data_IF_146194251235
#
_entry.id   IF_146194251235
#
_cell.length_a   1.000
_cell.length_b   1.000
_cell.length_c   1.000
_cell.angle_alpha   90.00
_cell.angle_beta   90.00
_cell.angle_gamma   90.00
#
_symmetry.space_group_name_H-M   'P 1'
#
loop_
_entity.id
_entity.type
_entity.pdbx_description
1 polymer ?
#
# COMPACT_ATOMS: atom_id res chain seq x y z
N UNK A 1 -39.69 -33.17 37.95
CA UNK A 1 -38.27 -32.50 36.92
C UNK A 1 -38.76 -32.20 35.64
N UNK A 2 -38.33 -30.63 35.61
CA UNK A 2 -38.46 -30.04 34.02
C UNK A 2 -37.77 -29.53 33.29
N UNK A 3 -37.29 -30.42 32.31
CA UNK A 3 -36.39 -30.36 31.32
C UNK A 3 -36.25 -29.11 30.73
N UNK A 4 -35.80 -27.90 30.59
CA UNK A 4 -35.83 -26.96 30.02
C UNK A 4 -34.63 -26.75 28.51
N UNK A 5 -35.30 -26.87 27.47
CA UNK A 5 -34.97 -27.19 26.35
C UNK A 5 -34.47 -25.71 25.90
N UNK A 6 -33.41 -25.45 25.72
CA UNK A 6 -32.06 -23.89 25.16
C UNK A 6 -32.66 -23.99 23.75
N UNK A 7 -33.05 -23.48 23.37
CA UNK A 7 -33.55 -23.75 21.57
C UNK A 7 -32.75 -22.40 21.29
N UNK A 8 -31.45 -23.01 20.53
CA UNK A 8 -30.37 -22.14 19.95
C UNK A 8 -30.87 -21.73 18.69
N UNK A 9 -31.45 -20.25 18.71
CA UNK A 9 -31.34 -19.82 17.56
C UNK A 9 -30.62 -19.72 16.21
N UNK A 10 -30.79 -20.01 14.95
CA UNK A 10 -30.31 -19.77 14.10
C UNK A 10 -29.08 -18.63 13.54
N UNK A 11 -27.90 -18.59 13.62
CA UNK A 11 -27.38 -17.64 13.30
C UNK A 11 -27.62 -17.34 11.57
N UNK A 12 -27.92 -15.81 11.51
CA UNK A 12 -27.86 -15.25 10.03
C UNK A 12 -26.92 -15.64 9.13
N UNK A 13 -26.93 -16.27 8.07
CA UNK A 13 -25.88 -16.23 7.38
C UNK A 13 -25.99 -14.89 6.90
N UNK A 14 -24.78 -14.19 6.89
CA UNK A 14 -24.20 -12.62 6.20
C UNK A 14 -23.94 -12.98 5.14
N UNK A 15 -24.64 -12.49 3.97
CA UNK A 15 -24.42 -13.16 2.67
C UNK A 15 -23.49 -12.29 2.58
N UNK A 16 -22.41 -12.37 1.96
CA UNK A 16 -21.12 -12.23 1.43
C UNK A 16 -21.79 -11.71 0.28
N UNK A 17 -22.38 -10.25 -0.01
CA UNK A 17 -22.60 -9.00 -1.38
C UNK A 17 -21.72 -9.56 -2.27
N UNK A 18 -21.84 -10.00 -4.16
CA UNK A 18 -20.99 -10.33 -4.97
C UNK A 18 -20.79 -9.04 -4.84
N UNK A 19 -19.38 -9.16 -5.30
CA UNK A 19 -18.47 -7.72 -5.74
C UNK A 19 -18.52 -6.76 -6.66
N UNK A 20 -18.80 -5.95 -6.59
CA UNK A 20 -19.81 -4.40 -7.43
C UNK A 20 -18.54 -3.71 -8.04
N UNK A 21 -18.79 -3.97 -9.83
CA UNK A 21 -17.82 -3.46 -10.20
C UNK A 21 -18.18 -1.71 -10.66
N UNK A 22 -17.16 -1.13 -10.40
CA UNK A 22 -17.06 0.39 -10.76
C UNK A 22 -16.95 0.72 -12.27
N UNK A 23 -18.31 1.55 -12.67
CA UNK A 23 -17.76 2.15 -13.98
C UNK A 23 -16.56 3.43 -13.68
N UNK A 24 -15.69 2.72 -14.90
CA UNK A 24 -14.80 3.65 -15.09
C UNK A 24 -15.07 4.67 -16.07
N UNK A 25 -14.10 5.95 -16.07
CA UNK A 25 -15.17 6.84 -16.70
C UNK A 25 -15.84 6.57 -18.16
N UNK A 26 -16.68 7.02 -19.01
CA UNK A 26 -17.42 6.84 -19.82
C UNK A 26 -16.37 6.19 -21.11
N UNK A 27 -15.24 7.11 -21.23
CA UNK A 27 -14.13 6.92 -22.44
C UNK A 27 -13.41 5.92 -22.19
N UNK A 28 -12.97 5.17 -20.81
CA UNK A 28 -12.35 4.50 -20.61
C UNK A 28 -13.30 2.50 -21.03
N UNK A 29 -14.45 2.60 -20.37
CA UNK A 29 -15.54 1.91 -20.56
C UNK A 29 -15.68 1.59 -22.11
N UNK A 30 -15.60 2.85 -23.29
CA UNK A 30 -16.19 2.42 -24.60
C UNK A 30 -14.96 1.18 -24.79
N UNK A 31 -13.47 1.46 -24.33
CA UNK A 31 -12.46 1.13 -24.89
C UNK A 31 -12.22 -0.47 -24.32
N UNK A 32 -12.58 -0.87 -23.03
CA UNK A 32 -12.38 -2.09 -22.45
C UNK A 32 -13.39 -3.18 -21.95
N UNK A 33 -14.72 -2.54 -22.92
CA UNK A 33 -15.73 -3.57 -22.53
C UNK A 33 -16.05 -3.95 -20.89
N UNK A 34 -16.02 -2.73 -20.53
CA UNK A 34 -16.71 -3.19 -19.01
C UNK A 34 -17.78 -2.30 -18.15
N UNK A 35 -18.70 -3.04 -18.17
CA UNK A 35 -20.10 -2.22 -17.95
C UNK A 35 -20.50 -2.50 -16.60
N UNK A 36 -20.67 -2.18 -15.41
CA UNK A 36 -20.96 -2.09 -14.39
C UNK A 36 -22.05 -1.05 -13.83
N UNK A 37 -23.42 -1.90 -13.02
CA UNK A 37 -24.43 -1.05 -12.19
C UNK A 37 -23.62 0.09 -11.38
N UNK A 38 -24.43 0.87 -10.88
CA UNK A 38 -23.85 2.00 -9.83
C UNK A 38 -23.66 1.66 -8.44
N UNK A 39 -22.63 0.75 -8.03
CA UNK A 39 -22.20 0.27 -6.79
C UNK A 39 -20.96 1.35 -6.14
N UNK A 40 -20.38 1.04 -4.78
CA UNK A 40 -19.23 1.67 -4.09
C UNK A 40 -18.31 1.43 -5.05
N UNK A 41 -16.85 1.96 -5.50
CA UNK A 41 -16.00 1.73 -6.19
C UNK A 41 -15.59 0.35 -5.55
N UNK A 42 -14.97 -0.48 -6.85
CA UNK A 42 -14.28 -1.46 -5.92
C UNK A 42 -12.66 -1.61 -6.26
N UNK A 43 -12.43 -0.83 -5.59
CA UNK A 43 -10.56 -0.73 -5.25
C UNK A 43 -9.96 -1.82 -4.82
N UNK A 44 -8.66 -1.32 -5.91
CA UNK A 44 -7.84 -2.68 -6.44
C UNK A 44 -6.66 -2.38 -5.56
N UNK A 45 -6.03 -3.56 -4.79
CA UNK A 45 -4.96 -3.51 -4.35
C UNK A 45 -3.94 -3.65 -4.78
N UNK A 46 -2.54 -2.79 -4.82
CA UNK A 46 -1.51 -3.22 -5.98
C UNK A 46 -0.34 -3.09 -5.04
N UNK A 47 0.17 -3.78 -4.67
CA UNK A 47 0.92 -4.99 -3.40
C UNK A 47 2.71 -5.49 -4.01
N UNK A 48 3.45 -5.83 -3.18
CA UNK A 48 4.79 -6.75 -3.49
C UNK A 48 6.18 -6.11 -3.02
N UNK A 49 7.05 -6.90 -3.34
CA UNK A 49 8.83 -6.55 -2.67
C UNK A 49 9.11 -5.33 -2.90
N UNK A 50 10.15 -4.92 -2.31
CA UNK A 50 11.02 -3.71 -2.62
C UNK A 50 11.61 -4.70 -4.34
N UNK A 51 11.46 -3.65 -5.23
CA UNK A 51 12.53 -3.79 -6.60
C UNK A 51 11.31 -5.01 -7.61
N UNK A 52 10.17 -4.83 -6.54
CA UNK A 52 9.39 -5.83 -7.77
C UNK A 52 8.73 -5.39 -9.04
N UNK A 53 8.50 -3.54 -8.99
CA UNK A 53 8.45 -2.83 -10.06
C UNK A 53 6.79 -2.34 -9.73
N UNK A 54 6.35 -2.26 -8.86
CA UNK A 54 4.72 -2.25 -8.35
C UNK A 54 4.70 -0.38 -9.36
N UNK A 55 5.88 -0.04 -8.77
CA UNK A 55 5.19 1.68 -9.10
C UNK A 55 5.53 1.80 -10.96
N UNK A 56 5.83 0.73 -11.69
CA UNK A 56 5.82 0.98 -13.22
C UNK A 56 4.50 0.21 -13.64
N UNK A 57 3.97 -0.53 -12.95
CA UNK A 57 2.56 -1.27 -12.81
C UNK A 57 1.67 0.10 -12.45
N UNK A 58 1.57 0.56 -11.46
CA UNK A 58 1.19 1.77 -11.08
C UNK A 58 0.91 2.88 -12.47
N UNK A 59 2.31 3.08 -12.55
CA UNK A 59 2.09 4.44 -14.02
C UNK A 59 2.11 3.98 -14.84
N UNK A 60 1.99 2.47 -15.59
CA UNK A 60 1.45 2.42 -16.95
C UNK A 60 -0.84 2.13 -16.64
N UNK A 61 -0.86 2.20 -15.26
CA UNK A 61 -1.94 2.11 -15.13
C UNK A 61 -2.68 3.47 -15.11
N UNK A 62 -1.82 4.85 -14.61
CA UNK A 62 -2.26 5.59 -14.69
C UNK A 62 -2.02 6.37 -16.61
N UNK A 63 -1.29 5.69 -17.19
CA UNK A 63 -1.38 6.22 -18.86
C UNK A 63 -2.84 5.76 -19.02
N UNK A 64 -3.17 4.73 -18.91
CA UNK A 64 -4.64 4.62 -19.43
C UNK A 64 -5.71 4.81 -18.79
N UNK A 65 -5.52 5.93 -17.96
CA UNK A 65 -6.43 6.81 -17.89
C UNK A 65 -7.34 6.32 -16.30
N UNK A 66 -6.89 5.10 -15.45
CA UNK A 66 -6.99 4.86 -14.51
C UNK A 66 -6.71 6.15 -13.15
N UNK A 67 -7.32 6.33 -11.85
CA UNK A 67 -6.96 6.76 -10.61
C UNK A 67 -6.06 5.88 -9.91
N UNK A 68 -4.74 6.58 -9.71
CA UNK A 68 -4.02 5.12 -8.76
C UNK A 68 -3.74 6.42 -7.18
N UNK A 69 -4.21 5.50 -6.28
CA UNK A 69 -3.49 6.31 -5.49
C UNK A 69 -1.98 5.79 -4.87
N UNK A 70 -0.71 6.31 -4.97
CA UNK A 70 0.27 6.16 -4.51
C UNK A 70 0.35 6.36 -3.19
N UNK A 71 0.37 5.41 -2.11
CA UNK A 71 -0.03 5.62 -0.36
C UNK A 71 1.36 6.47 0.47
N UNK A 72 2.78 6.22 -0.78
CA UNK A 72 4.01 6.81 -0.12
C UNK A 72 4.13 8.30 -0.75
N UNK A 73 3.32 8.28 -1.56
CA UNK A 73 3.30 9.44 -2.37
C UNK A 73 2.24 10.57 -1.82
N UNK A 74 1.47 9.81 -1.19
CA UNK A 74 -0.19 10.86 -0.23
C UNK A 74 0.05 11.05 0.66
N UNK A 75 0.59 9.78 2.02
CA UNK A 75 1.27 10.20 3.04
C UNK A 75 2.13 10.96 3.16
N UNK A 76 3.54 11.31 2.23
CA UNK A 76 3.93 12.55 2.98
C UNK A 76 3.30 13.82 2.11
N UNK A 77 1.98 13.94 1.33
CA UNK A 77 0.61 15.00 0.95
C UNK A 77 0.78 15.53 1.95
N UNK A 78 -0.34 14.70 2.80
CA UNK A 78 -0.78 14.21 4.38
C UNK A 78 -0.94 14.79 5.81
N UNK A 79 0.76 14.51 5.79
CA UNK A 79 1.44 15.00 7.27
C UNK A 79 1.90 16.35 6.71
N UNK A 80 2.17 16.55 5.38
CA UNK A 80 2.60 18.33 4.51
C UNK A 80 1.62 19.10 4.56
N UNK A 81 0.52 19.23 4.92
CA UNK A 81 -0.86 19.67 4.58
C UNK A 81 -1.57 19.54 6.19
N UNK A 82 -2.19 18.22 6.28
CA UNK A 82 -3.00 17.96 7.57
C UNK A 82 -2.76 18.34 8.55
N UNK A 83 -3.12 19.33 9.34
CA UNK A 83 -2.85 19.72 10.72
C UNK A 83 -2.71 19.12 11.99
N UNK A 84 -3.99 18.41 11.52
CA UNK A 84 -4.62 17.72 12.61
C UNK A 84 -3.16 16.64 12.83
N UNK A 85 -2.67 15.77 11.68
CA UNK A 85 -1.91 14.75 11.70
C UNK A 85 -0.30 15.19 11.77
N UNK A 86 -0.17 16.70 12.15
CA UNK A 86 1.13 17.23 12.29
C UNK A 86 0.93 17.45 13.49
N UNK A 87 -0.01 17.93 14.45
CA UNK A 87 0.01 18.14 15.88
C UNK A 87 0.29 16.98 16.43
N UNK A 88 -0.68 15.38 16.01
CA UNK A 88 -0.30 14.59 16.72
C UNK A 88 1.72 13.67 16.48
N UNK A 89 2.08 14.41 15.57
CA UNK A 89 3.15 14.43 15.19
C UNK A 89 4.16 15.08 16.44
N UNK A 90 3.70 16.64 16.32
CA UNK A 90 4.57 17.36 17.28
C UNK A 90 4.79 16.93 19.10
N UNK A 91 2.75 15.96 18.72
CA UNK A 91 2.91 15.81 20.14
C UNK A 91 3.39 14.38 20.56
N UNK A 92 4.22 13.51 19.63
CA UNK A 92 4.73 11.98 19.56
C UNK A 92 6.15 12.53 19.79
N UNK A 93 6.78 13.29 18.76
CA UNK A 93 8.38 13.62 19.03
C UNK A 93 8.86 15.07 19.14
N UNK A 94 7.76 15.98 19.91
CA UNK A 94 8.48 17.34 19.82
C UNK A 94 8.61 18.19 18.57
N UNK A 95 8.37 19.85 18.88
CA UNK A 95 8.39 20.30 18.09
C UNK A 95 9.60 20.29 16.69
N UNK A 96 10.57 19.62 16.83
CA UNK A 96 11.71 19.13 16.52
C UNK A 96 11.70 18.49 15.30
N UNK A 97 10.11 17.74 14.76
CA UNK A 97 9.41 16.97 14.26
C UNK A 97 9.45 17.87 12.60
N UNK A 98 9.06 19.37 12.93
CA UNK A 98 9.10 19.89 12.16
C UNK A 98 9.97 21.04 12.02
N UNK A 99 10.28 21.70 10.91
CA UNK A 99 11.82 22.63 10.53
C UNK A 99 10.80 23.64 9.63
N UNK A 100 10.65 24.79 10.30
CA UNK A 100 9.81 25.99 9.26
C UNK A 100 8.49 25.28 8.55
N UNK A 101 8.13 24.81 9.27
CA UNK A 101 6.93 23.84 9.09
C UNK A 101 6.82 22.67 7.80
N UNK A 102 8.27 22.32 7.65
CA UNK A 102 8.42 21.45 6.93
C UNK A 102 8.66 20.17 7.76
N UNK A 103 8.30 18.61 7.70
CA UNK A 103 8.80 17.77 8.15
C UNK A 103 9.86 17.16 8.31
N UNK A 104 10.14 16.44 9.43
CA UNK A 104 11.91 16.65 9.51
C UNK A 104 12.09 15.08 9.94
N UNK A 105 11.81 14.59 8.66
CA UNK A 105 12.47 13.13 8.25
C UNK A 105 13.49 12.25 8.92
N UNK A 106 15.25 13.64 8.67
CA UNK A 106 16.44 12.98 9.24
C UNK A 106 16.04 12.71 10.95
N UNK A 107 15.27 13.64 11.58
CA UNK A 107 15.02 14.11 13.25
C UNK A 107 14.22 12.40 13.60
N UNK A 108 13.24 12.36 12.70
CA UNK A 108 12.12 11.17 12.87
C UNK A 108 12.98 10.05 12.48
N UNK A 109 13.49 9.33 11.85
CA UNK A 109 14.67 8.19 11.29
C UNK A 109 15.43 7.88 12.62
N UNK A 110 16.17 9.24 12.86
CA UNK A 110 16.87 8.81 14.08
C UNK A 110 16.06 8.23 15.38
N UNK A 111 15.18 9.04 15.62
CA UNK A 111 14.12 8.75 16.64
C UNK A 111 13.57 7.29 16.45
N UNK A 112 13.42 6.99 15.01
CA UNK A 112 12.29 5.26 15.23
C UNK A 112 13.54 4.41 14.84
N UNK A 113 14.61 4.80 14.61
CA UNK A 113 16.06 3.75 14.51
C UNK A 113 16.86 3.98 15.40
N UNK A 114 16.56 4.37 16.51
CA UNK A 114 17.49 4.52 17.64
C UNK A 114 17.15 3.63 18.95
N UNK A 115 17.79 2.47 18.70
CA UNK A 115 17.91 1.54 20.42
C UNK A 115 16.89 1.98 21.53
N UNK A 116 17.22 3.59 21.93
CA UNK A 116 15.99 3.85 23.22
C UNK A 116 16.35 5.30 23.11
N UNK A 117 15.09 6.14 22.72
CA UNK A 117 14.73 7.24 22.81
C UNK A 117 13.93 8.24 24.00
N UNK A 118 14.27 8.38 25.01
CA UNK A 118 13.54 9.15 26.06
C UNK A 118 12.71 7.90 26.83
N UNK A 119 13.33 7.04 27.16
CA UNK A 119 12.70 5.29 27.68
C UNK A 119 11.76 4.67 26.67
N UNK A 120 11.56 4.75 25.28
CA UNK A 120 10.61 4.38 24.69
C UNK A 120 11.94 3.85 23.61
N UNK A 121 11.14 2.15 23.10
CA UNK A 121 12.00 1.83 21.70
C UNK A 121 11.63 2.67 20.71
N UNK A 122 12.82 2.77 19.30
CA UNK A 122 12.08 2.71 18.13
C UNK A 122 10.81 2.56 17.56
N UNK A 123 10.72 1.23 17.81
CA UNK A 123 9.87 0.09 16.73
C UNK A 123 8.43 1.12 17.42
N UNK A 124 8.32 0.70 19.27
CA UNK A 124 7.36 1.09 19.51
C UNK A 124 6.95 2.99 19.06
N UNK A 125 7.80 3.83 18.73
CA UNK A 125 7.54 4.98 18.62
C UNK A 125 7.51 5.16 16.63
N UNK A 126 7.52 3.84 16.16
CA UNK A 126 7.40 3.61 14.71
C UNK A 126 6.15 3.32 14.91
N UNK A 127 5.50 1.97 15.40
CA UNK A 127 4.34 1.63 15.52
C UNK A 127 3.10 2.30 15.64
N UNK A 128 3.41 3.57 16.75
CA UNK A 128 2.76 5.12 17.14
C UNK A 128 2.60 6.28 15.65
N UNK A 129 3.86 6.41 15.11
CA UNK A 129 3.66 7.35 13.94
C UNK A 129 2.81 6.63 12.94
N UNK A 130 3.08 5.54 12.78
CA UNK A 130 2.02 4.78 11.79
C UNK A 130 0.43 4.76 12.07
N UNK A 131 0.28 4.71 13.56
CA UNK A 131 -1.06 4.74 14.12
C UNK A 131 -1.88 6.30 14.02
N UNK A 132 -0.84 7.23 13.56
CA UNK A 132 -1.55 8.72 13.00
C UNK A 132 -1.54 8.60 11.67
N UNK A 133 -0.60 8.04 10.61
CA UNK A 133 -0.40 8.46 9.74
C UNK A 133 -1.17 7.36 8.66
N UNK A 134 -1.73 6.12 9.18
CA UNK A 134 -2.17 4.92 8.14
C UNK A 134 -3.84 5.21 8.51
N UNK A 135 -4.44 5.84 9.49
CA UNK A 135 -6.05 5.79 9.22
C UNK A 135 -6.36 7.64 8.51
N UNK A 136 -5.43 8.09 8.19
CA UNK A 136 -5.77 9.44 7.81
C UNK A 136 -5.41 9.05 6.10
N UNK A 137 -4.75 8.30 5.87
CA UNK A 137 -4.07 8.06 4.64
C UNK A 137 -5.59 6.95 3.53
N UNK A 138 -6.11 5.96 5.13
CA UNK A 138 -7.25 5.21 4.82
C UNK A 138 -8.15 6.44 4.45
N UNK A 139 -8.68 7.20 5.18
CA UNK A 139 -9.66 7.88 5.15
C UNK A 139 -9.61 9.01 3.80
N UNK A 140 -8.15 9.45 3.37
CA UNK A 140 -8.14 10.18 2.17
C UNK A 140 -8.47 9.28 1.15
N UNK A 141 -8.12 7.83 0.63
CA UNK A 141 -8.63 7.03 -0.11
C UNK A 141 -9.97 6.86 -0.30
N UNK A 142 -10.69 6.73 1.02
CA UNK A 142 -11.99 6.68 0.97
C UNK A 142 -12.49 7.91 0.21
N UNK A 143 -12.52 9.06 0.77
CA UNK A 143 -12.77 10.19 0.22
C UNK A 143 -12.67 10.23 -1.59
N UNK A 144 -11.13 9.82 -1.60
CA UNK A 144 -11.13 10.15 -3.24
C UNK A 144 -11.34 8.93 -4.04
N UNK A 145 -11.72 7.57 -3.78
CA UNK A 145 -12.21 6.70 -4.30
C UNK A 145 -12.02 6.35 -5.83
N UNK A 146 -10.13 5.84 -5.06
CA UNK A 146 -9.37 5.58 -6.65
C UNK A 146 -9.66 4.31 -7.10
N UNK A 147 -9.18 3.66 -8.40
CA UNK A 147 -9.55 3.19 -8.65
C UNK A 147 -8.73 1.75 -8.62
N UNK A 148 -7.25 2.11 -8.11
CA UNK A 148 -6.07 1.07 -8.10
C UNK A 148 -5.15 2.09 -6.30
N UNK A 149 -5.05 1.05 -5.58
CA UNK A 149 -4.25 1.99 -4.29
C UNK A 149 -2.93 1.28 -4.33
N UNK A 150 -1.60 1.99 -4.87
CA UNK A 150 -0.56 1.10 -4.34
C UNK A 150 0.29 1.28 -3.24
N UNK A 151 1.02 0.35 -2.22
CA UNK A 151 1.38 0.18 -1.47
C UNK A 151 2.40 -0.98 -1.61
N UNK A 152 3.94 -0.60 -1.01
CA UNK A 152 4.54 -1.75 -0.45
C UNK A 152 4.62 -2.33 0.98
N UNK A 153 3.79 -1.79 1.65
CA UNK A 153 2.69 -1.73 3.27
C UNK A 153 1.59 -2.34 3.26
N UNK A 154 1.04 -2.70 1.85
CA UNK A 154 -0.59 -2.40 1.89
C UNK A 154 -1.37 -3.39 3.08
N UNK A 155 -0.86 -4.79 3.68
CA UNK A 155 -1.56 -5.27 4.88
C UNK A 155 -1.11 -4.77 5.98
N UNK A 156 0.49 -4.37 6.24
CA UNK A 156 0.93 -4.14 7.48
C UNK A 156 0.21 -3.08 7.97
N UNK A 157 -0.09 -1.86 7.01
CA UNK A 157 -0.78 -0.86 7.41
C UNK A 157 -2.59 -1.12 7.58
N UNK A 158 -3.13 -2.08 7.43
CA UNK A 158 -4.30 -1.99 6.94
C UNK A 158 -5.11 -2.02 5.96
N UNK A 159 -4.63 -1.23 4.94
CA UNK A 159 -5.75 -0.60 3.88
C UNK A 159 -5.73 -1.47 2.74
N UNK A 160 -5.21 -3.07 2.99
CA UNK A 160 -5.89 -3.77 2.03
C UNK A 160 -7.35 -4.10 2.48
N UNK A 161 -7.92 -3.89 3.94
CA UNK A 161 -9.04 -3.70 4.34
C UNK A 161 -10.25 -2.96 3.21
N UNK A 162 -9.48 -1.95 2.49
CA UNK A 162 -9.92 -1.30 1.83
C UNK A 162 -10.20 -1.60 0.13
N UNK A 163 -9.44 -2.34 0.03
CA UNK A 163 -8.98 -3.13 -1.50
C UNK A 163 -10.48 -4.22 -1.48
N UNK A 164 -11.02 -4.79 -2.51
CA UNK A 164 -11.62 -5.35 -3.33
C UNK A 164 -11.18 -6.38 -3.97
N UNK A 165 -10.36 -6.28 -4.29
CA UNK A 165 -9.33 -7.82 -4.95
C UNK A 165 -7.62 -6.39 -4.53
N UNK A 166 -6.42 -7.61 -4.38
CA UNK A 166 -5.11 -7.23 -4.33
C UNK A 166 -4.47 -8.37 -5.37
N UNK A 167 -3.34 -7.31 -6.28
CA UNK A 167 -2.52 -8.09 -6.86
C UNK A 167 -1.13 -7.72 -6.39
N UNK A 168 -0.33 -8.48 -5.74
CA UNK A 168 0.87 -8.88 -5.55
C UNK A 168 1.90 -8.62 -6.88
N UNK A 169 2.37 -7.47 -7.12
CA UNK A 169 3.98 -8.19 -7.75
C UNK A 169 5.09 -8.55 -7.57
N UNK A 170 5.42 -9.91 -8.19
CA UNK A 170 6.66 -10.07 -7.69
C UNK A 170 7.73 -10.37 -8.45
N UNK A 171 8.85 -10.12 -8.33
CA UNK A 171 9.97 -10.53 -9.07
C UNK A 171 11.49 -11.53 -8.73
N UNK A 172 11.96 -11.87 -9.79
CA UNK A 172 13.36 -13.00 -9.07
C UNK A 172 14.39 -12.00 -8.46
N UNK A 173 14.96 -12.02 -7.18
CA UNK A 173 15.41 -11.28 -6.10
C UNK A 173 16.62 -10.75 -6.57
N UNK A 174 17.78 -11.25 -8.23
CA UNK A 174 18.34 -10.44 -8.72
C UNK A 174 18.27 -9.50 -9.25
N UNK A 175 17.08 -9.74 -10.24
CA UNK A 175 16.44 -8.49 -10.78
C UNK A 175 15.95 -7.45 -9.66
N UNK A 176 15.08 -7.52 -8.78
CA UNK A 176 14.71 -7.20 -7.34
C UNK A 176 15.95 -6.31 -7.14
N UNK A 177 16.86 -7.09 -6.98
CA UNK A 177 18.53 -6.29 -5.92
C UNK A 177 18.42 -5.24 -7.48
N UNK A 178 19.03 -5.32 -8.45
CA UNK A 178 19.55 -4.91 -9.40
C UNK A 178 18.62 -3.88 -10.06
N UNK A 179 17.14 -3.43 -9.77
CA UNK A 179 16.23 -2.46 -9.91
C UNK A 179 16.32 -1.88 -8.70
N UNK A 180 16.83 -2.28 -7.24
CA UNK A 180 17.01 -1.89 -6.04
C UNK A 180 18.23 -0.68 -6.06
N UNK A 181 19.71 -1.43 -6.42
CA UNK A 181 20.39 -0.94 -6.80
C UNK A 181 20.95 0.77 -7.70
N UNK A 182 20.12 0.32 -8.58
CA UNK A 182 19.93 1.55 -9.97
C UNK A 182 19.24 2.71 -9.21
N UNK A 183 17.97 2.23 -8.41
CA UNK A 183 17.40 3.49 -7.83
C UNK A 183 17.84 4.39 -6.79
N UNK A 184 18.35 3.19 -5.87
CA UNK A 184 18.83 4.06 -4.51
C UNK A 184 20.52 4.08 -4.24
N UNK A 185 20.73 3.45 -4.86
CA UNK A 185 22.73 3.73 -4.88
C UNK A 185 23.26 4.04 -6.57
N UNK A 186 22.37 4.66 -7.49
CA UNK A 186 22.48 5.10 -8.23
C UNK A 186 23.78 4.24 -9.47
N UNK A 187 23.46 3.19 -8.90
CA UNK A 187 24.07 2.10 -9.55
C UNK A 187 25.09 1.34 -9.42
N UNK A 188 25.43 1.84 -7.63
CA UNK A 188 27.00 1.26 -7.51
C UNK A 188 26.39 0.07 -6.64
N UNK A 189 26.87 -1.21 -7.52
CA UNK A 189 26.70 -2.32 -7.12
C UNK A 189 28.08 -2.95 -6.73
N UNK A 190 28.76 -2.52 -5.07
CA UNK A 190 29.24 -3.03 -4.67
C UNK A 190 28.82 -4.20 -3.68
N UNK A 191 29.74 -4.70 -2.89
CA UNK A 191 29.08 -6.12 -2.58
C UNK A 191 28.59 -5.62 -1.40
N UNK A 192 28.73 -4.37 -0.20
CA UNK A 192 28.38 -3.93 0.86
C UNK A 192 26.62 -3.45 0.00
N UNK A 193 26.70 -2.82 -0.57
CA UNK A 193 25.41 -2.07 -1.16
C UNK A 193 24.66 -3.44 -1.32
N UNK A 194 25.01 -4.38 -2.06
CA UNK A 194 24.14 -5.20 -2.72
C UNK A 194 24.15 -6.34 -1.40
N UNK A 195 24.81 -6.59 -0.23
CA UNK A 195 24.46 -7.19 0.73
C UNK A 195 22.88 -6.35 1.70
N UNK A 196 22.92 -4.73 1.78
CA UNK A 196 21.95 -4.21 2.46
C UNK A 196 21.10 -4.63 1.77
N UNK A 197 20.50 -4.65 0.26
CA UNK A 197 19.36 -4.56 -0.16
C UNK A 197 18.80 -5.47 -0.32
N UNK A 198 19.90 -7.11 -0.40
CA UNK A 198 19.38 -8.37 -0.11
C UNK A 198 18.63 -8.89 1.27
N UNK A 199 19.44 -8.15 2.61
CA UNK A 199 18.85 -8.06 3.61
C UNK A 199 17.79 -7.39 3.87
N UNK A 200 17.14 -5.91 3.07
CA UNK A 200 16.22 -5.72 3.35
C UNK A 200 14.99 -6.49 2.67
N UNK A 201 15.34 -7.18 1.21
CA UNK A 201 14.57 -8.18 0.62
C UNK A 201 14.10 -9.16 1.59
N UNK A 202 14.95 -9.82 1.86
CA UNK A 202 14.72 -11.27 2.96
C UNK A 202 14.19 -10.93 3.94
N UNK A 203 14.00 -9.69 4.83
CA UNK A 203 13.16 -9.14 5.85
C UNK A 203 11.77 -8.61 5.44
N UNK A 204 11.25 -8.54 4.29
CA UNK A 204 9.95 -8.42 4.02
C UNK A 204 9.42 -10.05 3.80
N UNK A 205 8.26 -9.99 4.39
CA UNK A 205 7.02 -10.74 4.11
C UNK A 205 6.34 -10.54 2.79
N UNK A 206 6.41 -11.24 1.95
CA UNK A 206 5.33 -11.18 0.47
C UNK A 206 4.27 -11.81 0.90
N UNK A 207 3.25 -11.07 1.22
CA UNK A 207 1.87 -11.67 1.50
C UNK A 207 1.36 -12.50 0.07
N UNK A 208 0.03 -12.94 0.19
CA UNK A 208 -0.74 -13.69 -0.93
C UNK A 208 -1.52 -12.50 -0.90
N UNK A 209 -1.70 -12.27 -2.45
CA UNK A 209 -2.85 -11.95 -2.68
C UNK A 209 -4.03 -12.34 -3.45
N UNK A 210 -5.03 -12.19 -3.85
CA UNK A 210 -5.61 -12.91 -5.58
C UNK A 210 -5.16 -13.14 -6.55
N UNK A 211 -4.16 -12.23 -6.69
CA UNK A 211 -3.81 -12.69 -8.26
C UNK A 211 -2.00 -12.12 -7.65
N UNK A 212 -0.98 -13.11 -8.45
CA UNK A 212 0.45 -12.49 -8.34
C UNK A 212 0.93 -12.88 -9.92
N UNK A 213 1.12 -11.62 -10.17
CA UNK A 213 2.50 -11.14 -11.15
C UNK A 213 4.18 -11.41 -10.71
N UNK A 214 4.58 -11.64 -12.10
CA UNK A 214 5.84 -12.09 -12.54
C UNK A 214 6.18 -11.15 -13.05
N UNK A 215 7.06 -10.13 -12.60
CA UNK A 215 7.96 -8.90 -13.25
C UNK A 215 9.05 -9.72 -13.63
N UNK A 216 9.78 -10.41 -14.30
CA UNK A 216 10.57 -10.80 -14.17
C UNK A 216 11.58 -9.70 -15.89
N UNK A 217 10.75 -9.03 -16.40
CA UNK A 217 11.40 -8.14 -17.06
C UNK A 217 11.25 -9.03 -18.64
N UNK A 218 10.91 -10.13 -18.70
CA UNK A 218 9.95 -10.53 -19.95
C UNK A 218 9.06 -10.39 -20.66
N UNK A 219 7.99 -10.31 -20.06
CA UNK A 219 7.25 -10.06 -20.11
C UNK A 219 6.73 -8.56 -19.99
N UNK A 220 6.01 -7.93 -20.84
CA UNK A 220 6.16 -6.34 -21.13
C UNK A 220 5.11 -5.99 -19.81
N UNK A 221 5.35 -4.49 -19.54
CA UNK A 221 4.44 -4.20 -18.29
C UNK A 221 2.98 -3.87 -18.93
N UNK A 222 2.67 -3.47 -20.17
CA UNK A 222 1.19 -3.53 -20.99
C UNK A 222 0.64 -4.54 -20.21
N UNK A 223 1.34 -6.10 -21.03
CA UNK A 223 0.51 -7.30 -20.64
C UNK A 223 0.25 -7.67 -19.21
N UNK A 224 1.25 -7.40 -18.24
CA UNK A 224 1.46 -7.47 -17.19
C UNK A 224 -0.16 -6.96 -16.49
N UNK A 225 -0.51 -5.67 -17.02
CA UNK A 225 -1.98 -4.53 -16.96
C UNK A 225 -2.81 -5.34 -17.25
N UNK A 226 -2.94 -5.91 -18.57
CA UNK A 226 -3.81 -6.63 -19.25
C UNK A 226 -4.35 -7.42 -18.06
N UNK A 227 -3.37 -8.32 -17.52
CA UNK A 227 -4.16 -9.33 -16.88
C UNK A 227 -4.62 -9.08 -15.33
N UNK A 228 -3.72 -7.94 -15.49
CA UNK A 228 -4.98 -7.17 -13.87
C UNK A 228 -6.00 -6.96 -14.36
N UNK A 229 -6.44 -6.33 -15.44
CA UNK A 229 -7.33 -5.75 -15.73
C UNK A 229 -8.26 -7.18 -16.28
N UNK A 230 -8.09 -7.70 -16.51
CA UNK A 230 -8.64 -9.05 -17.15
C UNK A 230 -9.56 -9.96 -15.95
N UNK A 231 -8.86 -9.45 -14.54
CA UNK A 231 -9.06 -10.75 -13.41
C UNK A 231 -10.16 -9.57 -12.56
N UNK A 232 -10.78 -8.16 -12.46
CA UNK A 232 -11.29 -7.48 -12.34
C UNK A 232 -12.23 -6.74 -13.00
#
# INVERSE_FOLDING_TARGET
>A
MKSTEYRVQSTDQISLGQPRKRSVSETVCQQSGLSGEAGLPAIIGITGGIGSGKSTIARELVKRGFAVYDCDKEAKRIIAENKDVQQQIINLFGEKSFVNGVYNTQYISKCVFSPSLQGRSGEALLAQLNAIIHPAVGLDIMKRQPDFVESAILFESGLNLLCHRISVIDAPEDIRIARTIARDYHGDASPANINKVRARIHAQHIPQGDLTLLNDGHTPIPELVDEILAVY
#
